data_IF_598323129441
#
_entry.id   IF_598323129441
#
_cell.length_a   1.000
_cell.length_b   1.000
_cell.length_c   1.000
_cell.angle_alpha   90.00
_cell.angle_beta   90.00
_cell.angle_gamma   90.00
#
_symmetry.space_group_name_H-M   'P 1'
#
loop_
_entity.id
_entity.type
_entity.pdbx_description
1 polymer ?
#
# COMPACT_ATOMS: atom_id res chain seq x y z
N UNK A 1 44.58 -16.75 3.02
CA UNK A 1 43.37 -16.62 2.96
C UNK A 1 41.81 -17.35 4.42
N UNK A 2 41.93 -16.53 5.48
CA UNK A 2 41.11 -16.77 6.24
C UNK A 2 39.66 -16.56 5.73
N UNK A 3 38.69 -17.21 5.34
CA UNK A 3 37.34 -17.24 5.28
C UNK A 3 36.59 -16.60 6.48
N UNK A 4 35.90 -15.98 5.91
CA UNK A 4 34.81 -15.68 6.95
C UNK A 4 34.27 -16.69 7.93
N UNK A 5 35.00 -16.32 9.82
CA UNK A 5 34.92 -17.30 10.57
C UNK A 5 33.54 -17.73 10.82
N UNK A 6 33.22 -18.71 10.51
CA UNK A 6 31.69 -19.42 10.61
C UNK A 6 31.46 -19.33 12.24
N UNK A 7 31.47 -17.57 12.55
CA UNK A 7 30.50 -17.28 13.88
C UNK A 7 29.78 -16.40 13.57
N UNK A 8 28.56 -16.84 14.07
CA UNK A 8 27.28 -16.41 13.49
C UNK A 8 27.21 -16.14 11.56
N UNK A 9 26.11 -17.64 11.14
CA UNK A 9 26.19 -16.88 9.67
C UNK A 9 24.44 -15.93 9.98
N UNK A 10 24.68 -14.72 9.15
CA UNK A 10 23.97 -13.78 8.85
C UNK A 10 22.51 -14.85 8.51
N UNK A 11 21.68 -14.93 8.79
CA UNK A 11 20.82 -15.48 8.00
C UNK A 11 19.89 -14.33 7.98
N UNK A 12 19.00 -14.28 7.06
CA UNK A 12 17.55 -13.50 7.04
C UNK A 12 15.82 -14.73 7.43
N UNK A 13 15.37 -14.42 8.29
CA UNK A 13 14.58 -15.09 8.28
C UNK A 13 13.09 -14.28 8.17
N UNK A 14 12.39 -14.73 7.54
CA UNK A 14 10.97 -13.72 6.70
C UNK A 14 10.07 -14.87 7.56
N UNK A 15 9.03 -14.42 8.16
CA UNK A 15 8.22 -15.09 8.97
C UNK A 15 6.71 -14.42 8.37
N UNK A 16 5.88 -14.97 7.73
CA UNK A 16 4.34 -14.49 7.83
C UNK A 16 3.77 -13.91 9.20
N UNK A 17 2.95 -13.10 8.85
CA UNK A 17 2.02 -12.31 9.67
C UNK A 17 0.46 -12.97 9.40
N UNK A 18 0.24 -13.96 9.72
CA UNK A 18 -1.22 -14.61 9.44
C UNK A 18 -2.05 -13.96 10.20
N UNK A 19 -3.46 -14.09 10.14
CA UNK A 19 -4.84 -13.82 10.79
C UNK A 19 -5.27 -12.59 10.60
N UNK A 20 -4.68 -12.07 10.22
CA UNK A 20 -5.47 -10.45 10.04
C UNK A 20 -6.69 -10.15 9.70
N UNK A 21 -7.33 -9.51 9.41
CA UNK A 21 -8.94 -8.94 9.09
C UNK A 21 -8.44 -8.11 7.71
N UNK A 22 -10.06 -7.97 6.93
CA UNK A 22 -9.70 -7.49 5.94
C UNK A 22 -10.06 -6.13 6.42
N UNK A 23 -8.61 -5.12 5.96
CA UNK A 23 -8.58 -3.78 6.71
C UNK A 23 -9.86 -2.87 5.89
N UNK A 24 -10.06 -1.64 6.75
CA UNK A 24 -11.30 -0.79 6.26
C UNK A 24 -10.70 0.28 6.75
N UNK A 25 -11.32 1.66 6.30
CA UNK A 25 -11.27 2.97 6.72
C UNK A 25 -11.29 2.89 8.13
N UNK A 26 -9.84 3.63 8.75
CA UNK A 26 -10.02 3.86 10.38
C UNK A 26 -9.75 2.84 11.13
N UNK A 27 -9.40 1.24 10.73
CA UNK A 27 -8.75 0.27 11.41
C UNK A 27 -7.50 0.68 11.71
N UNK A 28 -7.21 0.51 13.03
CA UNK A 28 -5.89 0.40 13.36
C UNK A 28 -4.81 -0.77 13.27
N UNK A 29 -4.11 -0.24 12.00
CA UNK A 29 -3.36 -0.90 11.38
C UNK A 29 -2.01 -1.88 12.54
N UNK A 30 -1.47 -0.91 13.18
CA UNK A 30 -0.36 -0.99 14.15
C UNK A 30 -0.75 -1.92 15.13
N UNK A 31 -1.79 -1.58 15.89
CA UNK A 31 -2.74 -2.68 16.92
C UNK A 31 -2.94 -4.26 16.13
N UNK A 32 -3.73 -4.18 14.99
CA UNK A 32 -3.93 -5.68 14.22
C UNK A 32 -2.35 -6.46 14.12
N UNK A 33 -1.98 -5.68 13.72
CA UNK A 33 -0.50 -6.48 13.66
C UNK A 33 0.21 -7.27 14.77
N UNK A 34 0.25 -6.25 16.24
CA UNK A 34 0.66 -6.42 17.37
C UNK A 34 -0.12 -7.77 17.69
N UNK A 35 -1.26 -7.71 17.50
CA UNK A 35 -2.29 -8.68 18.22
C UNK A 35 -2.11 -10.08 17.34
N UNK A 36 -1.70 -9.95 15.83
CA UNK A 36 -1.67 -11.16 14.94
C UNK A 36 0.06 -11.38 15.08
N UNK A 37 0.62 -10.85 15.96
CA UNK A 37 2.42 -11.07 15.23
C UNK A 37 3.23 -11.09 17.17
N UNK A 38 2.62 -11.65 17.79
CA UNK A 38 2.94 -11.46 19.35
C UNK A 38 4.39 -12.21 19.50
N UNK A 39 4.89 -12.36 18.58
CA UNK A 39 6.41 -12.52 18.41
C UNK A 39 7.15 -11.70 17.73
N UNK A 40 6.91 -10.44 17.15
CA UNK A 40 7.65 -9.38 17.21
C UNK A 40 8.84 -8.87 18.44
N UNK A 41 9.82 -8.49 17.86
CA UNK A 41 10.84 -8.34 18.89
C UNK A 41 11.44 -6.52 18.56
N UNK A 42 12.09 -6.09 19.20
CA UNK A 42 12.91 -4.96 18.76
C UNK A 42 13.95 -5.07 17.77
N UNK A 43 14.05 -4.66 16.60
CA UNK A 43 14.95 -4.80 16.09
C UNK A 43 14.29 -5.32 14.41
N UNK A 44 13.22 -6.32 15.03
CA UNK A 44 12.93 -6.41 13.57
C UNK A 44 12.47 -5.40 12.96
N UNK A 45 12.14 -5.82 11.08
CA UNK A 45 11.45 -5.03 10.22
C UNK A 45 10.27 -5.54 9.60
N UNK A 46 9.10 -4.96 10.25
CA UNK A 46 7.51 -5.58 9.41
C UNK A 46 7.57 -4.17 8.02
N UNK A 47 7.22 -5.55 6.79
CA UNK A 47 7.13 -4.87 5.49
C UNK A 47 5.45 -4.93 5.43
N UNK A 48 4.92 -4.12 4.92
CA UNK A 48 3.17 -4.12 4.80
C UNK A 48 3.56 -3.21 3.18
N UNK A 49 2.26 -3.58 2.42
CA UNK A 49 2.25 -3.33 1.53
C UNK A 49 1.18 -1.85 1.62
N UNK A 50 1.58 -1.19 0.24
CA UNK A 50 1.25 0.61 0.61
C UNK A 50 -0.47 0.27 0.40
N UNK A 51 -1.20 -0.76 -0.56
CA UNK A 51 -2.48 -1.14 -0.60
C UNK A 51 -3.24 -1.28 0.94
N UNK A 52 -2.65 -2.07 1.77
CA UNK A 52 -3.30 -2.29 3.06
C UNK A 52 -3.21 -0.78 3.93
N UNK A 53 -1.94 -0.06 3.81
CA UNK A 53 -2.23 1.48 4.69
C UNK A 53 -3.18 2.23 3.52
N UNK A 54 -3.62 2.38 2.09
CA UNK A 54 -4.15 3.29 1.77
C UNK A 54 -5.81 3.04 2.09
N UNK A 55 -5.84 1.47 2.55
CA UNK A 55 -7.12 1.27 2.79
C UNK A 55 -7.37 1.69 4.48
N UNK A 56 -6.70 1.05 5.57
CA UNK A 56 -7.10 2.21 6.37
C UNK A 56 -6.84 3.66 6.56
N UNK A 57 -5.93 4.21 5.67
CA UNK A 57 -5.91 5.97 5.98
C UNK A 57 -7.18 6.50 5.11
N UNK A 58 -8.09 5.21 4.61
CA UNK A 58 -9.20 6.06 3.35
C UNK A 58 -9.27 6.40 2.26
N UNK A 59 -7.90 6.64 1.66
CA UNK A 59 -7.69 6.72 0.72
C UNK A 59 -7.96 5.73 -0.58
N UNK A 60 -9.03 5.38 -0.53
CA UNK A 60 -10.05 4.55 -1.65
C UNK A 60 -10.55 5.43 -2.33
N UNK A 61 -10.57 5.48 -3.90
CA UNK A 61 -11.33 6.25 -4.72
C UNK A 61 -12.14 5.24 -5.50
N UNK A 62 -13.14 5.55 -5.99
CA UNK A 62 -13.98 4.59 -6.55
C UNK A 62 -13.44 5.23 -8.08
N UNK A 63 -13.21 4.10 -9.00
CA UNK A 63 -12.64 3.45 -10.37
C UNK A 63 -13.75 3.58 -11.65
N UNK A 64 -13.81 4.67 -12.30
CA UNK A 64 -14.90 4.60 -13.20
C UNK A 64 -14.58 3.31 -14.26
N UNK A 65 -15.65 2.87 -14.57
CA UNK A 65 -15.78 1.89 -15.78
C UNK A 65 -15.03 2.00 -16.73
N UNK A 66 -14.84 3.16 -17.44
CA UNK A 66 -14.63 3.72 -19.01
C UNK A 66 -12.88 3.49 -18.53
N UNK A 67 -11.99 3.14 -19.45
CA UNK A 67 -11.19 3.46 -19.40
C UNK A 67 -10.06 4.33 -19.26
N UNK A 68 -10.76 5.18 -20.19
CA UNK A 68 -10.23 6.57 -20.25
C UNK A 68 -10.20 7.32 -19.16
N UNK A 69 -11.09 7.78 -18.73
CA UNK A 69 -11.82 8.40 -17.40
C UNK A 69 -10.61 7.99 -16.16
N UNK A 70 -10.83 6.33 -16.42
CA UNK A 70 -9.91 5.80 -15.13
C UNK A 70 -8.26 6.21 -15.19
N UNK A 71 -7.76 6.85 -16.82
CA UNK A 71 -6.89 6.94 -16.58
C UNK A 71 -6.53 8.38 -16.53
N UNK A 72 -7.37 9.64 -16.62
CA UNK A 72 -7.80 10.69 -16.36
C UNK A 72 -7.28 10.55 -14.86
N UNK A 73 -8.41 10.12 -14.05
CA UNK A 73 -8.38 10.66 -12.72
C UNK A 73 -7.48 9.96 -11.85
N UNK A 74 -6.61 8.72 -12.28
CA UNK A 74 -5.32 8.37 -12.07
C UNK A 74 -4.46 9.19 -11.78
N UNK A 75 -4.06 9.80 -13.10
CA UNK A 75 -3.41 11.24 -13.51
C UNK A 75 -3.39 12.31 -12.66
N UNK A 76 -4.83 12.21 -12.18
CA UNK A 76 -4.81 13.56 -11.36
C UNK A 76 -4.30 13.08 -9.70
N UNK A 77 -4.76 11.70 -9.66
CA UNK A 77 -4.46 11.91 -8.19
C UNK A 77 -3.19 11.85 -8.16
N UNK A 78 -2.08 11.26 -9.12
CA UNK A 78 -0.49 11.67 -8.95
C UNK A 78 -0.36 12.64 -8.70
N UNK A 79 -1.20 13.53 -9.66
CA UNK A 79 -0.75 15.14 -9.66
C UNK A 79 -0.75 16.04 -8.32
N UNK A 80 -2.23 15.59 -7.63
CA UNK A 80 -2.48 15.61 -6.24
C UNK A 80 -1.53 15.47 -4.79
N UNK A 81 -1.17 13.86 -5.33
CA UNK A 81 -0.14 13.55 -4.11
C UNK A 81 1.57 14.36 -4.40
N UNK A 82 1.71 14.88 -5.70
CA UNK A 82 3.16 15.50 -5.90
C UNK A 82 3.37 16.46 -5.74
N UNK A 83 4.02 16.77 -4.54
CA UNK A 83 4.71 18.24 -4.60
C UNK A 83 5.39 18.34 -5.34
N UNK A 84 6.25 17.96 -6.40
CA UNK A 84 6.74 18.04 -7.97
C UNK A 84 6.84 17.44 -8.81
N UNK A 85 6.65 17.75 -9.74
CA UNK A 85 6.91 17.01 -11.01
C UNK A 85 8.28 17.06 -11.62
N UNK A 86 8.97 16.28 -11.73
CA UNK A 86 10.18 16.36 -12.43
C UNK A 86 10.64 16.37 -13.67
N UNK A 87 9.61 15.29 -14.26
CA UNK A 87 9.83 14.33 -15.44
C UNK A 87 8.37 14.14 -16.21
N UNK A 88 8.25 14.33 -17.41
CA UNK A 88 6.98 13.88 -18.31
C UNK A 88 7.38 12.94 -19.62
N UNK A 89 7.05 11.59 -19.19
CA UNK A 89 7.07 10.59 -20.64
C UNK A 89 6.34 10.26 -20.93
N UNK A 90 5.23 10.48 -22.31
CA UNK A 90 4.62 9.62 -22.44
C UNK A 90 3.08 9.86 -21.20
N UNK A 91 2.70 8.18 -21.22
CA UNK A 91 2.04 8.24 -20.18
C UNK A 91 2.57 8.21 -18.80
N UNK A 92 3.99 8.33 -18.60
CA UNK A 92 5.06 8.11 -17.10
C UNK A 92 4.92 9.57 -16.56
N UNK A 93 4.78 9.50 -15.74
CA UNK A 93 5.09 11.16 -14.71
C UNK A 93 6.13 10.47 -14.11
N UNK A 94 7.33 11.07 -13.49
CA UNK A 94 8.57 10.88 -12.55
C UNK A 94 7.97 12.22 -11.64
N UNK A 95 7.40 11.96 -9.78
CA UNK A 95 7.26 12.87 -9.48
C UNK A 95 7.91 12.76 -7.89
N UNK A 96 7.81 13.77 -7.31
CA UNK A 96 8.47 13.75 -6.34
C UNK A 96 6.97 14.23 -4.88
N UNK A 97 7.23 13.13 -3.99
CA UNK A 97 5.69 12.73 -2.89
C UNK A 97 6.26 13.73 -1.67
N UNK A 98 5.20 14.15 -0.82
CA UNK A 98 5.72 14.86 0.40
C UNK A 98 6.71 14.01 1.32
N UNK A 99 7.01 12.67 1.24
CA UNK A 99 8.21 12.48 1.75
C UNK A 99 9.70 12.67 1.20
N UNK A 100 9.52 13.08 -0.04
CA UNK A 100 10.73 13.20 -0.37
C UNK A 100 11.55 12.14 -1.57
N UNK A 101 9.86 11.27 -1.39
CA UNK A 101 10.39 9.92 -2.61
C UNK A 101 10.38 10.45 -3.81
N UNK A 102 11.25 10.26 -5.14
CA UNK A 102 10.93 10.65 -6.19
C UNK A 102 11.22 8.82 -7.26
N UNK A 103 9.28 8.63 -7.50
CA UNK A 103 9.36 7.83 -8.90
C UNK A 103 8.55 7.96 -9.57
N UNK A 104 8.63 6.88 -9.98
CA UNK A 104 7.70 6.93 -11.41
C UNK A 104 6.16 6.63 -10.63
N UNK A 105 4.95 7.09 -11.02
CA UNK A 105 3.85 7.95 -10.53
C UNK A 105 3.52 7.55 -9.06
N UNK A 106 4.33 8.61 -8.45
CA UNK A 106 4.48 8.76 -6.44
C UNK A 106 3.20 9.17 -6.33
N UNK A 107 2.77 7.86 -4.92
CA UNK A 107 0.96 8.05 -4.74
C UNK A 107 0.31 7.34 -5.36
N UNK A 108 0.59 6.72 -6.65
CA UNK A 108 -0.22 6.26 -7.77
C UNK A 108 -0.20 4.49 -7.57
N UNK A 109 -0.74 4.13 -6.04
CA UNK A 109 -1.00 2.60 -6.19
C UNK A 109 -2.31 2.46 -7.06
N UNK A 110 -1.84 1.15 -7.43
CA UNK A 110 -2.88 0.86 -8.60
C UNK A 110 -4.36 1.39 -8.17
N UNK A 111 -5.31 1.95 -8.92
CA UNK A 111 -6.42 2.17 -8.37
C UNK A 111 -7.39 0.57 -8.64
N UNK A 112 -7.65 0.20 -7.34
CA UNK A 112 -8.01 -1.31 -7.66
C UNK A 112 -9.80 -1.20 -7.64
N UNK A 113 -10.37 -2.06 -8.62
CA UNK A 113 -11.71 -2.43 -8.84
C UNK A 113 -12.24 -2.75 -7.39
N UNK A 114 -12.54 -2.12 -6.81
CA UNK A 114 -13.59 -2.67 -5.68
C UNK A 114 -14.31 -3.80 -6.44
N UNK A 115 -15.27 -5.03 -6.20
CA UNK A 115 -16.17 -5.64 -6.69
C UNK A 115 -17.15 -4.76 -5.54
N UNK A 116 -18.24 -4.08 -5.99
CA UNK A 116 -19.04 -3.72 -4.99
C UNK A 116 -20.29 -4.72 -4.62
N UNK A 117 -20.28 -4.83 -4.39
CA UNK A 117 -20.89 -5.63 -3.13
C UNK A 117 -21.84 -5.08 -2.34
N UNK A 118 -23.33 -4.69 -3.53
CA UNK A 118 -24.65 -4.30 -3.51
C UNK A 118 -25.00 -5.44 -2.26
N UNK A 119 -24.98 -5.07 -0.98
CA UNK A 119 -25.79 -5.87 -0.04
C UNK A 119 -26.88 -5.32 -0.44
N UNK A 120 -27.83 -6.59 -1.30
CA UNK A 120 -28.86 -6.45 -1.24
C UNK A 120 -29.49 -6.64 0.66
N UNK A 121 -29.90 -5.48 0.96
CA UNK A 121 -30.94 -5.49 2.29
C UNK A 121 -32.34 -6.53 1.99
N UNK A 122 -31.87 -7.65 2.37
CA UNK A 122 -32.62 -8.37 2.75
C UNK A 122 -34.20 -7.29 3.81
N UNK A 123 -35.01 -7.31 3.04
CA UNK A 123 -36.65 -6.62 3.98
C UNK A 123 -36.92 -7.77 4.37
N UNK A 124 -37.04 -7.90 5.99
CA UNK A 124 -37.53 -8.60 6.12
C UNK A 124 -38.84 -7.93 6.85
N UNK A 125 -40.20 -8.10 6.63
CA UNK A 125 -41.11 -7.59 6.96
C UNK A 125 -41.66 -8.44 8.62
#
# INVERSE_FOLDING_TARGET
LTGPEHGSASTIEILPVIGLPEFRPGDDLSAAVAAAAPWLRDGDVVVVTSKVVSKCEGRLVPAPEDPEQRDRLRRKLIEDEAVRVLARKDRTLITENRLGLVQAAAGGGGIQRRPVRVSAAAGRS
#
